data_IF_585602035554
#
_entry.id   IF_585602035554
#
_cell.length_a   1.000
_cell.length_b   1.000
_cell.length_c   1.000
_cell.angle_alpha   90.00
_cell.angle_beta   90.00
_cell.angle_gamma   90.00
#
_symmetry.space_group_name_H-M   'P 1'
#
loop_
_entity.id
_entity.type
_entity.pdbx_description
1 polymer ?
#
# COMPACT_ATOMS: atom_id res chain seq x y z
N UNK A 1 1.71 -5.40 18.47
CA UNK A 1 2.79 -3.98 19.23
C UNK A 1 1.31 -2.93 19.05
N UNK A 2 1.63 -2.21 19.61
CA UNK A 2 0.51 -0.79 19.64
C UNK A 2 1.51 -0.14 19.03
N UNK A 3 1.29 0.45 17.88
CA UNK A 3 2.00 1.95 17.33
C UNK A 3 2.01 3.23 17.76
N UNK A 4 3.00 3.95 17.57
CA UNK A 4 3.38 5.10 18.47
C UNK A 4 3.09 5.82 17.48
N UNK A 5 1.64 6.90 18.24
CA UNK A 5 1.53 7.64 18.16
C UNK A 5 2.52 9.47 17.46
N UNK A 6 3.88 9.48 17.85
CA UNK A 6 4.98 10.13 17.48
C UNK A 6 5.33 9.80 16.47
N UNK A 7 5.04 8.53 15.57
CA UNK A 7 5.45 8.23 14.19
C UNK A 7 4.59 8.79 13.70
N UNK A 8 4.91 9.21 12.27
CA UNK A 8 3.74 9.69 11.17
C UNK A 8 2.78 8.56 11.09
N UNK A 9 1.95 8.59 9.93
CA UNK A 9 1.00 8.08 9.39
C UNK A 9 2.04 7.25 7.91
N UNK A 10 1.81 5.92 8.17
CA UNK A 10 2.63 5.36 7.23
C UNK A 10 2.07 4.60 6.31
N UNK A 11 2.08 4.77 5.33
CA UNK A 11 1.52 3.62 4.20
C UNK A 11 2.47 3.04 3.02
N UNK A 12 2.39 1.28 3.44
CA UNK A 12 2.93 0.68 2.47
C UNK A 12 2.05 0.57 1.20
N UNK A 13 3.26 1.08 0.03
CA UNK A 13 2.48 1.18 -1.45
C UNK A 13 3.31 -0.22 -2.09
N UNK A 14 2.06 -1.30 -2.23
CA UNK A 14 3.08 -2.42 -3.22
C UNK A 14 2.64 -2.44 -4.68
N UNK A 15 3.33 -2.44 -5.54
CA UNK A 15 3.24 -2.58 -6.80
C UNK A 15 4.32 -3.29 -7.90
N UNK A 16 3.96 -3.42 -9.16
CA UNK A 16 4.64 -4.32 -9.89
C UNK A 16 5.99 -3.40 -10.42
N UNK A 17 7.14 -3.78 -10.60
CA UNK A 17 8.02 -3.11 -10.70
C UNK A 17 8.19 -2.42 -12.45
N UNK A 18 6.97 -2.66 -13.00
CA UNK A 18 6.95 -1.77 -14.17
C UNK A 18 5.60 -0.98 -14.25
N UNK A 19 5.23 -1.06 -13.24
CA UNK A 19 4.11 0.78 -12.47
C UNK A 19 5.16 1.06 -11.98
N UNK A 20 6.43 1.46 -11.75
CA UNK A 20 7.28 2.59 -10.81
C UNK A 20 7.17 3.56 -11.03
N UNK A 21 6.65 4.41 -11.99
CA UNK A 21 6.43 5.79 -12.37
C UNK A 21 5.57 6.16 -11.36
N UNK A 22 4.44 5.42 -12.06
CA UNK A 22 2.81 5.63 -11.45
C UNK A 22 3.04 5.18 -9.89
N UNK A 23 3.43 4.46 -9.32
CA UNK A 23 4.12 4.72 -7.73
C UNK A 23 4.28 5.21 -7.58
N UNK A 24 4.99 5.96 -7.81
CA UNK A 24 5.96 7.47 -7.23
C UNK A 24 5.05 8.18 -7.63
N UNK A 25 4.32 8.76 -8.46
CA UNK A 25 3.40 9.76 -8.45
C UNK A 25 2.44 9.44 -7.11
N UNK A 26 1.46 8.46 -7.38
CA UNK A 26 1.30 8.30 -5.95
C UNK A 26 1.74 8.43 -4.64
N UNK A 27 2.39 8.09 -4.55
CA UNK A 27 3.43 8.25 -3.28
C UNK A 27 3.75 9.91 -3.24
N UNK A 28 4.13 10.72 -4.33
CA UNK A 28 4.12 11.89 -3.85
C UNK A 28 2.63 12.80 -3.54
N UNK A 29 1.98 12.17 -4.23
CA UNK A 29 0.29 12.66 -3.86
C UNK A 29 0.03 12.50 -1.70
N UNK A 30 0.39 11.08 -1.88
CA UNK A 30 -0.05 10.95 -0.52
C UNK A 30 1.22 11.79 0.70
N UNK A 31 2.15 11.81 0.40
CA UNK A 31 3.10 12.35 1.39
C UNK A 31 3.12 13.71 1.35
N UNK A 32 2.33 14.46 -0.13
CA UNK A 32 1.79 15.72 0.66
C UNK A 32 0.56 16.42 1.59
N UNK A 33 -0.09 14.91 1.70
CA UNK A 33 -0.86 14.76 2.98
C UNK A 33 -0.45 14.67 4.19
N UNK A 34 0.99 14.76 4.47
CA UNK A 34 2.14 14.48 5.52
C UNK A 34 1.68 13.21 6.23
N UNK A 35 1.80 12.06 5.35
CA UNK A 35 2.18 11.06 5.68
C UNK A 35 3.57 10.47 5.22
N UNK A 36 4.11 9.21 5.65
CA UNK A 36 5.09 9.07 4.76
C UNK A 36 4.63 7.36 3.81
N UNK A 37 5.07 7.29 2.98
CA UNK A 37 4.74 6.29 2.28
C UNK A 37 6.05 5.31 2.30
N UNK A 38 6.00 4.23 2.11
CA UNK A 38 7.17 3.09 2.08
C UNK A 38 7.26 2.13 0.67
N UNK A 39 7.63 2.87 -0.16
CA UNK A 39 7.30 2.20 -1.63
C UNK A 39 8.51 0.91 -1.73
N UNK A 40 7.89 -0.07 -1.97
CA UNK A 40 8.45 -1.74 -2.28
C UNK A 40 9.79 -1.38 -3.49
N UNK A 41 10.85 -1.72 -3.51
CA UNK A 41 11.89 -1.44 -3.92
C UNK A 41 12.54 -2.83 -4.33
N UNK A 42 11.76 -3.76 -5.20
CA UNK A 42 12.33 -4.63 -5.67
C UNK A 42 13.55 -5.52 -6.40
N UNK A 43 14.67 -4.36 -6.07
CA UNK A 43 15.87 -4.80 -6.35
C UNK A 43 16.74 -5.17 -4.96
N UNK A 44 16.34 -5.62 -3.97
CA UNK A 44 17.14 -5.85 -3.22
C UNK A 44 17.59 -7.64 -3.31
N UNK A 45 18.84 -7.49 -3.23
CA UNK A 45 18.78 -9.08 -3.15
C UNK A 45 19.26 -9.59 -1.70
N UNK A 46 19.42 -10.94 -1.72
CA UNK A 46 19.50 -11.07 -0.43
C UNK A 46 18.17 -12.37 0.34
N UNK A 47 17.42 -12.52 -0.19
CA UNK A 47 16.09 -13.58 0.18
C UNK A 47 15.59 -13.54 1.82
N UNK A 48 16.14 -13.96 2.51
CA UNK A 48 15.46 -13.97 3.83
C UNK A 48 15.42 -12.74 4.49
N UNK A 49 16.51 -11.99 4.33
CA UNK A 49 16.65 -10.76 4.43
C UNK A 49 15.70 -9.75 4.13
N UNK A 50 15.27 -9.77 2.62
CA UNK A 50 14.20 -9.05 1.93
C UNK A 50 13.09 -9.07 2.85
N UNK A 51 12.68 -10.68 3.13
CA UNK A 51 11.31 -11.00 3.40
C UNK A 51 11.10 -10.27 5.33
N UNK A 52 12.19 -9.96 5.80
CA UNK A 52 12.07 -9.88 6.96
C UNK A 52 11.88 -8.11 6.98
N UNK A 53 12.70 -7.71 5.54
CA UNK A 53 12.56 -6.00 5.93
C UNK A 53 11.62 -5.47 5.32
N UNK A 54 10.70 -6.30 4.23
CA UNK A 54 9.50 -6.13 3.93
C UNK A 54 8.23 -6.52 4.57
N UNK A 55 8.38 -7.61 5.56
CA UNK A 55 7.40 -7.43 7.03
C UNK A 55 7.34 -6.55 7.87
N UNK A 56 8.19 -6.00 8.03
CA UNK A 56 8.87 -4.88 9.37
C UNK A 56 8.23 -3.72 8.54
N UNK A 57 8.38 -3.49 7.11
CA UNK A 57 7.87 -2.30 6.80
C UNK A 57 6.15 -2.72 6.88
N UNK A 58 5.39 -3.51 6.52
CA UNK A 58 4.30 -3.70 6.78
C UNK A 58 3.53 -3.86 7.92
N UNK A 59 4.26 -4.45 8.88
CA UNK A 59 3.98 -4.47 10.36
C UNK A 59 4.04 -3.13 10.65
N UNK A 60 5.14 -2.11 10.56
CA UNK A 60 4.94 -0.49 10.88
C UNK A 60 3.74 0.23 10.60
N UNK A 61 3.02 -0.09 8.89
CA UNK A 61 2.33 0.83 8.59
C UNK A 61 1.26 0.63 9.09
N UNK A 62 0.63 2.07 8.85
CA UNK A 62 -0.69 1.92 9.04
C UNK A 62 -1.90 1.31 8.13
N UNK A 63 -1.29 1.45 6.86
CA UNK A 63 -2.26 0.68 6.11
C UNK A 63 -1.77 0.24 5.18
N UNK A 64 -2.23 -0.43 4.04
CA UNK A 64 -1.33 -0.81 2.86
C UNK A 64 -2.17 -0.80 1.59
N UNK A 65 -1.32 0.11 0.51
CA UNK A 65 -1.84 0.21 -0.51
C UNK A 65 -1.08 -0.30 -1.92
N UNK A 66 -2.24 -1.09 -2.62
CA UNK A 66 -1.73 -1.91 -3.96
C UNK A 66 -2.00 -1.72 -5.09
N UNK A 67 -1.13 -1.43 -5.91
CA UNK A 67 -1.75 -0.43 -7.28
C UNK A 67 -1.82 -2.11 -8.32
N UNK A 68 -2.97 -2.46 -8.23
CA UNK A 68 -3.67 -3.44 -9.16
C UNK A 68 -3.43 -2.80 -10.76
N UNK A 69 -2.63 -3.42 -11.03
CA UNK A 69 -2.71 -3.67 -12.98
C UNK A 69 -2.65 -4.76 -13.48
N UNK A 70 -2.66 -4.80 -14.87
CA UNK A 70 -2.52 -6.17 -15.46
C UNK A 70 -0.86 -6.76 -15.07
N UNK A 71 0.04 -5.50 -14.86
CA UNK A 71 1.44 -6.43 -14.55
C UNK A 71 1.29 -6.91 -13.01
N UNK A 72 0.75 -6.25 -11.91
CA UNK A 72 0.82 -6.47 -10.69
C UNK A 72 -0.03 -7.77 -10.61
N UNK A 73 -0.75 -8.26 -11.01
CA UNK A 73 -1.77 -9.58 -11.26
C UNK A 73 -0.73 -11.11 -11.35
N UNK A 74 0.27 -10.30 -12.26
CA UNK A 74 1.35 -11.72 -12.47
C UNK A 74 2.12 -11.46 -11.65
N UNK A 75 2.26 -10.40 -11.09
CA UNK A 75 3.73 -10.70 -9.99
C UNK A 75 3.09 -11.31 -8.62
N UNK A 76 4.16 -12.39 -8.03
CA UNK A 76 4.50 -13.20 -7.31
C UNK A 76 4.75 -12.57 -6.29
N UNK A 77 5.80 -11.33 -6.46
CA UNK A 77 6.02 -10.33 -5.48
C UNK A 77 4.99 -9.72 -4.76
N UNK A 78 3.85 -9.22 -5.35
CA UNK A 78 2.65 -8.63 -4.98
C UNK A 78 1.76 -9.01 -4.27
N UNK A 79 1.74 -10.89 -4.73
CA UNK A 79 0.78 -11.86 -4.16
C UNK A 79 1.53 -12.12 -2.60
N UNK A 80 2.92 -12.21 -2.80
CA UNK A 80 3.60 -12.55 -1.30
C UNK A 80 3.13 -10.78 -0.03
N UNK A 81 3.57 -9.98 -0.44
CA UNK A 81 2.90 -8.75 0.05
C UNK A 81 1.30 -8.70 0.64
N UNK A 82 0.60 -9.23 0.11
CA UNK A 82 -0.59 -8.89 0.12
C UNK A 82 -1.16 -9.53 1.26
N UNK A 83 -0.37 -11.31 0.70
CA UNK A 83 -0.72 -12.54 1.90
C UNK A 83 0.21 -11.73 3.33
N UNK A 84 0.74 -11.09 3.46
CA UNK A 84 1.89 -10.60 4.76
C UNK A 84 0.96 -9.69 5.36
N UNK A 85 0.25 -8.63 4.13
CA UNK A 85 -0.61 -7.66 4.90
C UNK A 85 -1.85 -8.54 5.68
N UNK A 86 -2.24 -9.30 4.78
CA UNK A 86 -3.71 -10.10 5.45
C UNK A 86 -2.95 -10.55 6.68
N UNK A 87 -2.34 -11.80 6.67
CA UNK A 87 -1.76 -12.22 8.09
C UNK A 87 -1.54 -11.24 9.31
N UNK A 88 -1.37 -9.82 8.92
CA UNK A 88 -0.52 -8.90 9.77
C UNK A 88 -1.91 -8.25 10.43
N UNK A 89 -3.06 -8.20 9.58
CA UNK A 89 -4.25 -7.57 10.20
C UNK A 89 -3.85 -5.88 9.74
N UNK A 90 -3.68 -5.73 8.35
CA UNK A 90 -3.39 -4.73 8.00
C UNK A 90 -4.60 -4.30 6.84
N UNK A 91 -4.89 -2.86 7.08
CA UNK A 91 -5.72 -2.27 5.83
C UNK A 91 -5.49 -2.52 4.53
N UNK A 92 -6.05 -3.05 4.07
CA UNK A 92 -5.36 -3.24 2.31
C UNK A 92 -6.68 -2.70 1.08
N UNK A 93 -5.87 -1.86 0.56
CA UNK A 93 -6.89 -0.81 -0.26
C UNK A 93 -6.59 -1.02 -1.66
N UNK A 94 -6.68 -1.70 -2.85
CA UNK A 94 -6.77 -2.01 -3.68
C UNK A 94 -6.75 -0.65 -4.76
N UNK A 95 -6.09 -0.04 -5.65
CA UNK A 95 -6.11 1.44 -6.60
C UNK A 95 -6.15 0.28 -8.25
N UNK A 96 -7.00 0.69 -8.76
CA UNK A 96 -7.28 -0.28 -10.11
C UNK A 96 -7.24 0.71 -11.07
N UNK A 97 -6.11 -0.06 -12.37
CA UNK A 97 -5.29 0.57 -12.87
C UNK A 97 -5.81 -0.01 -14.33
N UNK A 98 -6.41 -0.25 -15.21
CA UNK A 98 -6.89 -1.17 -16.33
C UNK A 98 -7.52 -2.43 -15.44
N UNK A 99 -8.15 -2.59 -14.61
CA UNK A 99 -7.84 -4.05 -13.83
C UNK A 99 -9.81 -3.57 -13.16
N UNK A 100 -10.40 -4.66 -13.73
CA UNK A 100 -12.00 -4.71 -13.33
C UNK A 100 -11.77 -5.37 -11.80
N UNK A 101 -12.75 -4.97 -11.05
CA UNK A 101 -12.75 -5.45 -9.72
C UNK A 101 -12.41 -6.67 -9.33
N UNK A 102 -13.48 -7.28 -10.65
CA UNK A 102 -13.93 -8.77 -10.09
C UNK A 102 -13.09 -9.06 -10.58
N UNK A 103 -11.67 -8.88 -11.42
CA UNK A 103 -10.44 -9.69 -11.84
C UNK A 103 -9.51 -9.32 -10.95
N UNK A 104 -9.39 -8.87 -9.61
CA UNK A 104 -8.56 -8.34 -8.71
C UNK A 104 -8.21 -9.29 -7.58
N UNK A 105 -8.74 -10.74 -7.97
CA UNK A 105 -8.57 -11.26 -6.80
C UNK A 105 -7.13 -11.59 -5.93
N UNK A 106 -6.61 -12.35 -5.27
CA UNK A 106 -7.83 -12.14 -3.55
C UNK A 106 -8.15 -10.64 -3.27
N UNK A 107 -8.47 -9.78 -4.35
CA UNK A 107 -8.71 -8.73 -3.64
C UNK A 107 -9.90 -7.94 -3.61
N UNK A 108 -10.49 -8.92 -4.53
CA UNK A 108 -12.33 -8.50 -5.09
C UNK A 108 -13.00 -8.50 -3.79
N UNK A 109 -13.04 -8.78 -2.73
CA UNK A 109 -13.39 -8.33 -1.32
C UNK A 109 -13.09 -7.30 -0.46
N UNK A 110 -12.31 -6.72 -1.28
CA UNK A 110 -11.80 -5.86 -0.81
C UNK A 110 -12.53 -4.21 -1.32
N UNK A 111 -13.00 -3.16 -0.32
CA UNK A 111 -12.89 -1.77 -0.96
C UNK A 111 -11.92 -1.23 -2.30
N UNK A 112 -11.87 -1.05 -3.21
CA UNK A 112 -11.15 -0.58 -3.77
C UNK A 112 -11.89 0.78 -4.94
N UNK A 113 -10.79 1.21 -5.41
CA UNK A 113 -10.86 2.54 -6.23
C UNK A 113 -10.27 2.55 -7.25
N UNK A 114 -11.00 2.81 -8.05
CA UNK A 114 -10.35 3.05 -9.91
C UNK A 114 -9.31 4.07 -9.86
N UNK A 115 -8.47 4.01 -10.69
CA UNK A 115 -7.22 4.90 -10.20
C UNK A 115 -7.78 6.73 -10.85
N UNK A 116 -8.68 6.72 -11.78
CA UNK A 116 -9.14 8.18 -12.13
C UNK A 116 -10.01 8.57 -10.66
N UNK A 117 -10.29 8.03 -9.68
CA UNK A 117 -10.84 8.05 -8.38
C UNK A 117 -9.94 8.21 -7.36
N UNK A 118 -8.95 8.23 -7.41
CA UNK A 118 -7.66 8.45 -6.53
C UNK A 118 -8.07 9.66 -6.04
N UNK A 119 -8.35 10.85 -6.06
CA UNK A 119 -8.95 11.72 -4.86
C UNK A 119 -9.85 11.71 -4.08
N UNK A 120 -10.76 10.81 -4.16
CA UNK A 120 -11.31 10.30 -3.20
C UNK A 120 -11.06 9.57 -2.37
N UNK A 121 -9.94 8.45 -2.08
CA UNK A 121 -9.15 7.95 -1.86
C UNK A 121 -8.27 8.97 -0.78
N UNK A 122 -7.71 9.73 -1.57
CA UNK A 122 -7.04 10.97 -0.80
C UNK A 122 -7.86 11.41 0.09
N UNK A 123 -9.09 11.93 0.17
CA UNK A 123 -9.93 12.62 0.96
C UNK A 123 -9.93 11.53 2.37
N UNK A 124 -10.06 10.09 2.18
CA UNK A 124 -10.56 9.28 2.94
C UNK A 124 -9.11 9.02 3.89
N UNK A 125 -8.11 9.36 3.43
CA UNK A 125 -6.80 9.52 3.77
C UNK A 125 -6.30 10.50 5.08
N UNK A 126 -6.91 11.69 4.29
CA UNK A 126 -6.65 12.81 5.13
C UNK A 126 -7.09 12.80 6.32
N UNK A 127 -8.90 12.06 6.63
CA UNK A 127 -9.25 11.97 7.50
C UNK A 127 -8.77 11.13 8.38
N UNK A 128 -8.42 9.75 8.39
CA UNK A 128 -7.60 9.00 9.07
C UNK A 128 -6.17 9.89 9.47
N UNK A 129 -5.56 10.49 8.60
CA UNK A 129 -4.06 11.18 9.25
C UNK A 129 -4.76 12.33 10.20
N UNK A 130 -5.73 12.43 10.39
CA UNK A 130 -5.97 14.13 10.81
C UNK A 130 -6.63 13.26 12.28
N UNK A 131 -7.18 11.91 12.43
CA UNK A 131 -7.71 11.60 13.30
C UNK A 131 -6.67 10.18 13.96
N UNK A 132 -4.87 10.53 13.26
CA UNK A 132 -3.73 9.58 14.13
C UNK A 132 -3.29 10.61 14.71
N UNK A 133 -3.22 11.87 14.02
CA UNK A 133 -2.90 12.68 14.74
C UNK A 133 -3.53 13.36 16.40
N UNK A 134 -4.70 12.91 16.34
CA UNK A 134 -5.36 13.86 17.57
C UNK A 134 -5.10 12.68 18.75
N UNK A 135 -4.68 11.42 18.28
CA UNK A 135 -4.39 10.66 19.42
C UNK A 135 -2.75 10.67 19.66
N UNK A 136 -2.28 11.41 19.72
CA UNK A 136 -0.95 11.36 19.77
C UNK A 136 -0.66 12.52 21.38
#
# INVERSE_FOLDING_TARGET
MKKSHTRPYTIFLSHSSRDTWLASVLAERLTALGCSVWLDVMFLEGGQEILRTIKEAIEDANEALVLVSPQSLKSQWVSVEIGMAEVLGVRITPILNHVEHTDSAPLVSRKAYDLNDFDKFLSEVRDRIASWAEKS
#
